data_IF_831434472684
#
_entry.id   IF_831434472684
#
_cell.length_a   1.000
_cell.length_b   1.000
_cell.length_c   1.000
_cell.angle_alpha   90.00
_cell.angle_beta   90.00
_cell.angle_gamma   90.00
#
_symmetry.space_group_name_H-M   'P 1'
#
loop_
_entity.id
_entity.type
_entity.pdbx_description
1 polymer ?
#
# COMPACT_ATOMS: atom_id res chain seq x y z
N UNK A 1 -1.11 15.85 3.54
CA UNK A 1 -0.35 14.41 3.41
C UNK A 1 -0.73 14.00 5.19
N UNK A 2 -0.41 12.84 5.12
CA UNK A 2 -1.27 12.17 6.14
C UNK A 2 0.03 10.90 6.27
N UNK A 3 0.69 11.65 6.97
CA UNK A 3 2.04 11.04 7.75
C UNK A 3 2.18 9.38 8.08
N UNK A 4 0.93 9.71 9.33
CA UNK A 4 0.30 9.00 9.87
C UNK A 4 0.02 7.27 9.24
N UNK A 5 -0.29 7.54 8.39
CA UNK A 5 -0.58 6.70 7.18
C UNK A 5 0.35 5.64 6.57
N UNK A 6 1.42 6.38 6.73
CA UNK A 6 2.67 5.41 6.38
C UNK A 6 2.38 3.80 7.22
N UNK A 7 2.64 4.47 9.22
CA UNK A 7 2.60 3.23 10.04
C UNK A 7 1.69 2.12 9.74
N UNK A 8 0.36 2.48 9.19
CA UNK A 8 -0.65 1.71 9.33
C UNK A 8 -0.47 0.87 7.79
N UNK A 9 -0.27 1.43 6.55
CA UNK A 9 0.27 0.51 6.05
C UNK A 9 1.26 -0.38 5.95
N UNK A 10 2.47 0.25 6.69
CA UNK A 10 3.63 -1.23 7.24
C UNK A 10 2.81 -2.03 7.75
N UNK A 11 1.96 -1.55 8.63
CA UNK A 11 1.41 -2.66 9.39
C UNK A 11 0.32 -3.40 9.08
N UNK A 12 -0.39 -3.29 8.11
CA UNK A 12 -1.23 -4.24 6.94
C UNK A 12 -0.23 -5.11 6.10
N UNK A 13 0.59 -4.41 5.51
CA UNK A 13 1.24 -5.05 4.66
C UNK A 13 2.20 -6.31 5.32
N UNK A 14 2.53 -5.86 6.59
CA UNK A 14 2.98 -7.18 7.89
C UNK A 14 2.41 -8.06 8.18
N UNK A 15 1.06 -7.70 8.51
CA UNK A 15 0.00 -8.56 8.76
C UNK A 15 -0.47 -9.46 7.37
N UNK A 16 -0.60 -9.07 6.55
CA UNK A 16 -0.75 -9.73 5.10
C UNK A 16 0.30 -10.78 4.71
N UNK A 17 1.68 -10.07 5.15
CA UNK A 17 2.91 -11.04 5.15
C UNK A 17 2.96 -12.06 6.27
N UNK A 18 1.68 -12.51 7.45
CA UNK A 18 1.65 -12.82 8.46
C UNK A 18 2.86 -12.86 8.87
N UNK A 19 3.66 -11.83 9.38
CA UNK A 19 5.04 -11.55 10.45
C UNK A 19 4.63 -10.72 11.60
N UNK A 20 5.04 -11.14 12.64
CA UNK A 20 4.55 -10.31 13.95
C UNK A 20 5.67 -8.92 14.32
N UNK A 21 5.50 -8.23 14.94
CA UNK A 21 6.44 -6.89 14.94
C UNK A 21 7.77 -7.56 15.13
N UNK A 22 8.23 -8.13 15.94
CA UNK A 22 9.41 -8.83 16.20
C UNK A 22 10.36 -9.54 15.01
N UNK A 23 9.39 -10.16 14.23
CA UNK A 23 9.69 -10.77 13.03
C UNK A 23 10.19 -10.00 11.74
N UNK A 24 9.63 -8.91 11.61
CA UNK A 24 10.02 -7.74 10.83
C UNK A 24 11.19 -6.98 11.22
N UNK A 25 11.29 -6.79 12.35
CA UNK A 25 12.65 -6.17 13.51
C UNK A 25 13.86 -6.83 13.11
N UNK A 26 13.55 -8.06 13.01
CA UNK A 26 14.99 -9.43 13.46
C UNK A 26 15.33 -9.21 11.89
N UNK A 27 14.41 -8.68 10.55
CA UNK A 27 14.75 -9.13 9.53
C UNK A 27 15.48 -7.77 8.72
N UNK A 28 14.78 -6.92 9.82
CA UNK A 28 15.08 -5.19 9.13
C UNK A 28 16.04 -4.93 9.68
N UNK A 29 16.73 -5.61 10.88
CA UNK A 29 17.43 -5.13 11.54
C UNK A 29 17.44 -3.86 12.54
N UNK A 30 16.06 -3.94 13.21
CA UNK A 30 15.24 -3.63 13.80
C UNK A 30 14.63 -3.69 14.96
N UNK A 31 14.17 -2.83 16.26
CA UNK A 31 13.73 -3.29 17.32
C UNK A 31 12.18 -3.30 17.13
N UNK A 32 11.51 -4.62 17.92
CA UNK A 32 10.41 -4.37 17.86
C UNK A 32 9.48 -3.48 18.39
N UNK A 33 10.10 -2.73 19.32
CA UNK A 33 9.57 -1.58 19.64
C UNK A 33 9.34 0.02 18.62
N UNK A 34 10.62 -0.18 17.40
CA UNK A 34 10.38 0.83 16.74
C UNK A 34 9.53 0.38 15.77
N UNK A 35 9.62 -0.86 15.09
CA UNK A 35 8.38 -1.05 14.81
C UNK A 35 6.96 -0.99 14.77
N UNK A 36 6.73 -1.04 16.71
CA UNK A 36 5.40 -0.65 16.87
C UNK A 36 5.18 1.07 16.89
N UNK A 37 6.17 1.68 17.54
CA UNK A 37 6.02 3.10 17.10
C UNK A 37 6.03 3.63 15.65
N UNK A 38 6.78 2.93 14.85
CA UNK A 38 6.31 3.27 13.41
C UNK A 38 4.73 3.25 12.55
N UNK A 39 4.25 1.77 13.29
CA UNK A 39 2.98 1.35 12.94
C UNK A 39 2.17 2.24 13.71
N UNK A 40 2.29 3.08 14.92
CA UNK A 40 1.58 3.82 15.68
C UNK A 40 1.86 5.32 15.48
N UNK A 41 2.48 5.86 14.25
CA UNK A 41 2.79 6.73 14.12
C UNK A 41 3.02 7.90 15.18
N UNK A 42 3.64 6.93 15.90
CA UNK A 42 5.10 8.24 16.57
C UNK A 42 6.42 8.09 16.18
N UNK A 43 6.77 7.63 15.63
CA UNK A 43 7.70 7.67 14.49
C UNK A 43 7.54 7.56 12.66
N UNK A 44 8.54 8.68 12.41
CA UNK A 44 8.81 8.75 10.51
C UNK A 44 9.91 7.88 10.64
N UNK A 45 10.17 6.81 10.30
CA UNK A 45 11.46 6.22 9.47
C UNK A 45 12.57 7.03 8.54
N UNK A 46 13.91 7.16 8.96
CA UNK A 46 14.64 7.87 8.02
C UNK A 46 13.92 7.24 7.05
N UNK A 47 14.84 7.72 5.04
CA UNK A 47 14.58 7.16 4.10
C UNK A 47 15.13 5.64 4.19
N UNK A 48 16.52 5.66 4.90
CA UNK A 48 17.14 4.58 4.76
C UNK A 48 16.35 3.04 5.69
N UNK A 49 16.33 3.67 6.51
CA UNK A 49 15.32 2.71 7.47
C UNK A 49 13.87 2.35 6.66
N UNK A 50 13.39 3.08 6.47
CA UNK A 50 11.89 3.03 5.16
C UNK A 50 12.12 2.08 3.87
N UNK A 51 13.46 2.25 3.30
CA UNK A 51 13.70 1.27 2.67
C UNK A 51 13.65 -0.31 3.15
N UNK A 52 14.57 -0.46 4.13
CA UNK A 52 14.77 -1.51 4.89
C UNK A 52 13.57 -2.19 5.14
N UNK A 53 12.67 -1.29 5.68
CA UNK A 53 11.57 -2.27 5.96
C UNK A 53 10.77 -2.75 4.94
N UNK A 54 10.62 -1.91 3.73
CA UNK A 54 9.92 -1.91 2.46
C UNK A 54 10.59 -3.21 1.47
N UNK A 55 12.01 -3.45 1.94
CA UNK A 55 12.69 -4.40 0.95
C UNK A 55 12.84 -5.80 2.12
N UNK A 56 12.32 -5.92 3.37
CA UNK A 56 12.03 -6.91 4.09
C UNK A 56 10.43 -7.46 4.10
N UNK A 57 9.48 -6.65 3.87
CA UNK A 57 8.11 -7.15 3.47
C UNK A 57 7.92 -7.23 2.04
N UNK A 58 9.20 -7.12 0.97
CA UNK A 58 8.73 -7.24 -0.58
C UNK A 58 7.48 -6.29 -0.73
N UNK A 59 7.42 -5.31 -1.00
CA UNK A 59 6.34 -4.14 -1.22
C UNK A 59 7.13 -3.13 -1.85
N UNK A 60 6.76 -2.43 -2.61
CA UNK A 60 6.84 -1.26 -3.68
C UNK A 60 6.50 -0.01 -2.45
N UNK A 61 7.17 1.25 -2.56
CA UNK A 61 7.21 2.66 -2.01
C UNK A 61 5.75 3.23 -2.49
N UNK A 62 5.10 2.99 -3.49
CA UNK A 62 4.23 2.93 -3.97
C UNK A 62 2.78 2.49 -3.84
N UNK A 63 2.88 0.93 -3.17
CA UNK A 63 1.93 0.70 -2.17
C UNK A 63 1.66 0.80 -0.69
N UNK A 64 2.84 1.78 0.10
CA UNK A 64 2.89 2.21 0.88
C UNK A 64 2.69 3.28 1.21
N UNK A 65 2.62 4.50 0.08
CA UNK A 65 2.81 5.46 0.01
C UNK A 65 1.30 6.09 -0.15
N UNK A 66 0.61 5.64 -1.24
CA UNK A 66 -0.54 5.47 -1.91
C UNK A 66 -1.94 6.24 -1.43
N UNK A 67 -1.62 6.48 -0.07
CA UNK A 67 -3.07 7.12 0.80
C UNK A 67 -2.28 8.43 1.52
N UNK A 68 -1.01 8.12 1.71
CA UNK A 68 0.12 9.09 2.20
C UNK A 68 -0.32 10.84 0.93
N UNK A 69 0.21 10.30 -0.05
CA UNK A 69 0.20 11.77 -1.00
C UNK A 69 -1.25 12.18 -0.87
N UNK A 70 -1.29 13.52 -1.16
CA UNK A 70 -2.41 14.27 -1.59
C UNK A 70 -2.99 13.80 -2.89
N UNK A 71 -2.14 12.98 -4.16
CA UNK A 71 -2.42 12.30 -5.02
C UNK A 71 -2.55 10.64 -4.88
N UNK A 72 -2.59 10.22 -4.10
CA UNK A 72 -2.24 8.92 -3.80
C UNK A 72 -3.72 7.94 -4.97
N UNK A 73 -4.63 8.89 -5.10
CA UNK A 73 -5.95 8.40 -5.96
C UNK A 73 -5.17 8.11 -7.65
N UNK A 74 -4.24 9.43 -8.09
CA UNK A 74 -3.42 8.76 -9.28
C UNK A 74 -2.56 7.23 -9.25
N UNK A 75 -1.62 7.49 -7.99
CA UNK A 75 -0.82 6.13 -7.71
C UNK A 75 -1.48 5.11 -7.69
N UNK A 76 -2.65 5.13 -7.45
CA UNK A 76 -3.41 4.08 -6.98
C UNK A 76 -3.94 3.39 -8.46
N UNK A 77 -3.92 4.61 -9.03
CA UNK A 77 -5.15 3.97 -10.64
C UNK A 77 -3.79 3.57 -11.62
N UNK A 78 -2.25 4.23 -11.40
CA UNK A 78 -1.45 3.62 -12.02
C UNK A 78 -0.97 2.51 -11.91
N UNK A 79 -0.48 2.03 -10.61
CA UNK A 79 -0.61 0.73 -10.20
C UNK A 79 -1.46 -0.39 -10.73
N UNK A 80 -2.85 -0.06 -10.91
CA UNK A 80 -4.10 -0.77 -11.60
C UNK A 80 -4.09 -1.02 -12.67
N UNK A 81 -3.55 -0.03 -13.61
CA UNK A 81 -3.38 -0.20 -14.72
C UNK A 81 -1.97 -1.09 -15.54
N UNK A 82 -0.90 -1.14 -14.71
CA UNK A 82 0.27 -1.81 -14.98
C UNK A 82 -0.06 -3.61 -15.22
N UNK A 83 -0.83 -3.81 -13.28
CA UNK A 83 -1.78 -4.77 -13.49
C UNK A 83 -2.47 -5.01 -14.78
N UNK A 84 -3.19 -4.21 -15.29
CA UNK A 84 -4.17 -4.97 -16.12
C UNK A 84 -3.28 -4.89 -17.65
N UNK A 85 -2.50 -4.07 -17.93
CA UNK A 85 -1.83 -4.27 -18.96
C UNK A 85 -1.08 -5.63 -19.11
N UNK A 86 -0.81 -6.62 -18.43
CA UNK A 86 -0.02 -8.16 -17.78
C UNK A 86 -1.41 -8.98 -18.41
N UNK A 87 -2.53 -8.35 -18.16
CA UNK A 87 -3.68 -9.72 -18.80
C UNK A 87 -3.83 -9.47 -20.16
N UNK A 88 -4.19 -11.00 -20.67
CA UNK A 88 -4.84 -11.02 -22.50
C UNK A 88 -5.90 -10.06 -22.34
N UNK A 89 -6.31 -9.28 -23.21
CA UNK A 89 -7.37 -8.46 -23.73
C UNK A 89 -9.17 -9.09 -23.58
N UNK A 90 -8.82 -10.25 -23.47
CA UNK A 90 -10.36 -10.76 -23.29
C UNK A 90 -10.49 -10.59 -21.62
N UNK A 91 -9.21 -11.11 -20.93
CA UNK A 91 -9.34 -11.04 -19.34
C UNK A 91 -9.80 -9.34 -19.29
N UNK A 92 -8.89 -8.55 -19.73
CA UNK A 92 -8.95 -7.00 -19.51
C UNK A 92 -10.09 -6.73 -19.71
N UNK A 93 -10.70 -6.67 -20.59
CA UNK A 93 -12.09 -6.45 -21.47
C UNK A 93 -13.26 -6.88 -20.15
N UNK A 94 -12.89 -8.01 -19.60
CA UNK A 94 -14.28 -8.64 -18.70
C UNK A 94 -14.26 -7.95 -17.42
N UNK A 95 -12.90 -7.58 -17.19
CA UNK A 95 -12.54 -6.45 -15.79
C UNK A 95 -13.40 -5.28 -16.34
N UNK A 96 -13.23 -4.37 -17.35
CA UNK A 96 -13.66 -3.30 -17.29
C UNK A 96 -15.41 -3.44 -17.53
N UNK A 97 -15.69 -4.63 -18.17
CA UNK A 97 -17.16 -4.41 -18.35
C UNK A 97 -17.71 -4.33 -16.69
N UNK A 98 -17.08 -5.51 -15.66
CA UNK A 98 -17.53 -5.37 -14.47
C UNK A 98 -17.52 -4.27 -14.07
N UNK A 99 -16.22 -3.39 -14.16
CA UNK A 99 -16.11 -2.28 -13.18
C UNK A 99 -17.31 -1.28 -13.87
N UNK A 100 -17.18 -1.03 -15.37
CA UNK A 100 -18.38 -0.29 -15.59
C UNK A 100 -19.82 -0.38 -15.21
N UNK A 101 -20.46 -1.81 -15.09
CA UNK A 101 -21.79 -2.25 -14.11
C UNK A 101 -21.95 -1.59 -12.89
N UNK A 102 -20.48 -2.01 -12.22
CA UNK A 102 -20.68 -1.43 -10.75
C UNK A 102 -20.86 0.09 -10.56
N UNK A 103 -20.19 0.77 -11.42
CA UNK A 103 -19.90 2.59 -11.28
C UNK A 103 -21.61 3.17 -11.86
N UNK A 104 -22.34 2.16 -12.48
CA UNK A 104 -23.74 2.54 -13.22
C UNK A 104 -24.12 2.05 -11.90
N UNK A 105 -23.91 1.46 -11.09
CA UNK A 105 -25.20 0.77 -9.79
C UNK A 105 -24.16 1.74 -8.60
N UNK A 106 -23.59 2.15 -8.96
CA UNK A 106 -23.09 3.59 -7.51
C UNK A 106 -23.80 4.96 -7.45
N UNK A 107 -23.69 5.06 -6.34
CA UNK A 107 -23.69 7.10 -5.94
C UNK A 107 -23.26 6.97 -6.14
N UNK A 108 -23.40 8.06 -7.47
CA UNK A 108 -22.81 9.54 -8.27
C UNK A 108 -22.97 10.50 -6.95
N UNK A 109 -21.68 11.48 -6.52
CA UNK A 109 -21.75 12.43 -6.09
C UNK A 109 -21.72 13.65 -6.72
N UNK A 110 -21.28 13.69 -8.16
CA UNK A 110 -21.66 14.96 -8.89
C UNK A 110 -22.83 14.53 -10.16
N UNK A 111 -23.61 15.54 -10.26
CA UNK A 111 -24.44 15.13 -11.40
C UNK A 111 -23.73 15.07 -12.79
#
# INVERSE_FOLDING_TARGET
>A
MKLATIGKNIRKYRLMKKLRQEDLAEKAGLTANYIGMVERGEKIPSLETFIKILNTLGVSADMVLSDVLDNGYTVKNSMLNEKLEKLAPEDRNRIYEVIDTMIKQSKQILP
#
